data_IF_755746205127
#
_entry.id   IF_755746205127
#
_cell.length_a   1.000
_cell.length_b   1.000
_cell.length_c   1.000
_cell.angle_alpha   90.00
_cell.angle_beta   90.00
_cell.angle_gamma   90.00
#
_symmetry.space_group_name_H-M   'P 1'
#
loop_
_entity.id
_entity.type
_entity.pdbx_description
1 polymer ?
#
# COMPACT_ATOMS: atom_id res chain seq x y z
N UNK A 1 19.46 4.47 -4.38
CA UNK A 1 18.70 4.10 -5.23
C UNK A 1 18.33 5.37 -6.73
N UNK A 2 17.79 5.33 -7.89
CA UNK A 2 17.65 6.21 -9.01
C UNK A 2 16.70 7.09 -9.00
N UNK A 3 15.98 8.15 -8.56
CA UNK A 3 15.17 8.94 -8.57
C UNK A 3 14.01 9.09 -9.25
N UNK A 4 12.88 8.62 -9.59
CA UNK A 4 12.19 8.33 -10.41
C UNK A 4 11.55 9.62 -11.48
N UNK A 5 11.74 10.79 -10.62
CA UNK A 5 11.78 12.08 -11.43
C UNK A 5 12.56 12.69 -12.04
N UNK A 6 13.64 13.00 -11.52
CA UNK A 6 15.05 13.31 -11.80
C UNK A 6 16.21 12.58 -12.57
N UNK A 7 16.07 11.34 -12.31
CA UNK A 7 16.93 10.33 -12.71
C UNK A 7 18.71 10.56 -11.73
N UNK A 8 18.86 10.97 -11.09
CA UNK A 8 19.77 11.38 -10.15
C UNK A 8 19.73 10.15 -9.09
N UNK A 9 20.69 9.52 -8.48
CA UNK A 9 21.25 8.32 -7.02
C UNK A 9 20.75 9.30 -5.96
N UNK A 10 19.54 8.83 -5.40
CA UNK A 10 19.05 9.44 -4.46
C UNK A 10 19.37 8.13 -2.97
N UNK A 11 19.54 8.67 -1.75
CA UNK A 11 19.81 8.09 -0.67
C UNK A 11 18.46 7.37 -0.38
N UNK A 12 19.06 5.59 0.12
CA UNK A 12 17.76 5.03 -0.17
C UNK A 12 16.83 5.11 1.46
N UNK A 13 17.18 5.96 2.01
CA UNK A 13 16.07 5.86 3.33
C UNK A 13 15.64 7.75 2.97
N UNK A 14 16.06 8.49 2.18
CA UNK A 14 15.48 9.60 1.52
C UNK A 14 13.59 9.73 1.53
N UNK A 15 12.87 10.57 2.68
CA UNK A 15 12.06 10.78 2.46
C UNK A 15 11.81 11.79 1.10
N UNK A 16 12.60 12.63 0.78
CA UNK A 16 12.40 13.45 -0.34
C UNK A 16 13.85 13.42 -0.88
N UNK A 17 13.91 13.77 -2.23
CA UNK A 17 15.13 13.77 -3.27
C UNK A 17 15.40 15.31 -2.78
N UNK A 18 16.86 14.94 -2.41
CA UNK A 18 17.60 16.38 -1.99
C UNK A 18 17.71 17.51 -3.46
N UNK A 19 17.98 16.93 -4.85
CA UNK A 19 18.15 17.31 -5.73
C UNK A 19 17.30 17.77 -6.38
N UNK A 20 15.60 17.53 -6.62
CA UNK A 20 14.76 18.01 -6.95
C UNK A 20 13.05 17.82 -6.31
N UNK A 21 13.28 17.43 -5.28
CA UNK A 21 12.30 17.86 -3.94
C UNK A 21 11.02 16.94 -4.14
N UNK A 22 11.23 15.47 -5.12
CA UNK A 22 10.45 14.69 -5.24
C UNK A 22 10.07 13.88 -3.46
N UNK A 23 9.05 13.96 -3.29
CA UNK A 23 8.80 13.62 -2.13
C UNK A 23 8.56 12.06 -2.23
N UNK A 24 8.71 11.05 -1.59
CA UNK A 24 8.93 9.50 -1.86
C UNK A 24 7.86 8.93 -1.06
N UNK A 25 6.90 8.44 -1.91
CA UNK A 25 5.99 7.60 -0.83
C UNK A 25 6.00 6.30 0.62
N UNK A 26 5.85 7.65 1.76
CA UNK A 26 5.59 6.56 2.74
C UNK A 26 4.39 5.83 2.41
N UNK A 27 4.47 4.07 2.62
CA UNK A 27 3.48 3.49 2.90
C UNK A 27 2.26 4.03 4.58
N UNK A 28 1.63 4.65 4.39
CA UNK A 28 0.69 4.88 6.06
C UNK A 28 0.62 3.56 6.30
N UNK A 29 0.46 4.07 7.51
CA UNK A 29 -0.14 2.40 8.37
C UNK A 29 -1.62 2.34 8.22
N UNK A 30 -1.79 3.74 8.78
CA UNK A 30 -3.64 3.80 8.06
C UNK A 30 -4.04 2.61 6.60
N UNK A 31 -3.52 2.98 5.67
CA UNK A 31 -3.29 2.55 4.66
C UNK A 31 -3.64 1.10 4.44
N UNK A 32 -2.29 0.51 5.23
CA UNK A 32 -2.37 -1.35 5.30
C UNK A 32 -3.88 -1.14 6.13
N UNK A 33 -3.77 -0.73 7.32
CA UNK A 33 -5.34 -1.19 7.95
C UNK A 33 -6.35 -1.09 7.09
N UNK A 34 -6.39 -0.27 6.27
CA UNK A 34 -8.32 0.42 5.43
C UNK A 34 -7.96 -0.88 4.68
N UNK A 35 -7.19 -1.30 4.14
CA UNK A 35 -6.77 -2.64 2.96
C UNK A 35 -7.52 -4.56 3.57
N UNK A 36 -6.71 -4.24 4.97
CA UNK A 36 -7.52 -5.10 5.79
C UNK A 36 -8.43 -5.55 5.96
N UNK A 37 -8.86 -4.04 6.28
CA UNK A 37 -10.34 -4.25 6.88
C UNK A 37 -11.72 -4.49 5.39
N UNK A 38 -10.98 -3.75 4.29
CA UNK A 38 -11.90 -3.83 3.27
C UNK A 38 -11.72 -5.81 2.93
N UNK A 39 -10.42 -6.40 2.81
CA UNK A 39 -10.31 -7.59 2.71
C UNK A 39 -11.34 -8.69 3.51
N UNK A 40 -11.35 -7.86 4.68
CA UNK A 40 -12.81 -8.65 5.56
C UNK A 40 -13.52 -8.80 5.28
N UNK A 41 -14.28 -7.29 4.55
CA UNK A 41 -15.55 -6.97 4.66
C UNK A 41 -16.04 -8.13 3.50
N UNK A 42 -14.53 -8.33 2.55
CA UNK A 42 -15.54 -8.77 1.44
C UNK A 42 -15.30 -10.61 1.90
N UNK A 43 -14.36 -11.10 2.77
CA UNK A 43 -13.90 -12.57 2.94
C UNK A 43 -15.49 -12.82 3.26
N UNK A 44 -15.98 -11.99 4.55
CA UNK A 44 -16.48 -12.40 5.54
C UNK A 44 -18.34 -13.21 4.40
N UNK A 45 -18.96 -11.75 3.32
CA UNK A 45 -19.82 -12.28 2.67
C UNK A 45 -19.66 -13.70 1.66
N UNK A 46 -18.43 -13.71 0.78
CA UNK A 46 -18.18 -15.22 0.40
C UNK A 46 -18.55 -16.24 1.65
N UNK A 47 -17.35 -16.27 2.96
CA UNK A 47 -17.61 -17.25 3.43
C UNK A 47 -19.11 -17.69 3.82
N UNK A 48 -19.83 -16.90 4.10
CA UNK A 48 -21.31 -16.79 4.20
C UNK A 48 -22.02 -17.62 3.02
N UNK A 49 -21.41 -17.52 2.14
CA UNK A 49 -22.14 -17.41 0.79
C UNK A 49 -21.80 -19.46 0.20
N UNK A 50 -20.60 -19.67 1.11
CA UNK A 50 -19.97 -20.98 1.33
C UNK A 50 -20.41 -21.63 2.03
N UNK A 51 -20.74 -21.38 3.41
CA UNK A 51 -21.76 -22.08 4.00
C UNK A 51 -23.12 -22.68 3.85
N UNK A 52 -23.43 -21.31 2.88
CA UNK A 52 -24.81 -21.38 2.38
C UNK A 52 -25.06 -22.70 1.33
N UNK A 53 -23.57 -22.63 0.34
CA UNK A 53 -24.03 -23.58 -0.58
C UNK A 53 -23.43 -25.13 0.25
N UNK A 54 -23.04 -25.51 1.15
CA UNK A 54 -22.20 -26.56 1.78
C UNK A 54 -23.44 -27.26 3.13
N UNK A 55 -24.46 -26.69 3.05
CA UNK A 55 -25.76 -26.93 4.07
C UNK A 55 -26.87 -27.31 3.18
#
# INVERSE_FOLDING_TARGET
MECPSCALEAPDDAEECPYCGYEFPRQKRSVMTMAVVMALLLAWPLFKLIQMLAS
#
